data_IF_409759097452
#
_entry.id   IF_409759097452
#
_cell.length_a   1.000
_cell.length_b   1.000
_cell.length_c   1.000
_cell.angle_alpha   90.00
_cell.angle_beta   90.00
_cell.angle_gamma   90.00
#
_symmetry.space_group_name_H-M   'P 1'
#
loop_
_entity.id
_entity.type
_entity.pdbx_description
1 polymer ?
#
# COMPACT_ATOMS: atom_id res chain seq x y z
N UNK A 1 -20.44 -9.04 -23.62
CA UNK A 1 -19.69 -8.95 -22.61
C UNK A 1 -20.04 -7.80 -21.81
N UNK A 2 -21.62 -7.97 -20.82
CA UNK A 2 -21.80 -7.18 -19.66
C UNK A 2 -21.24 -7.09 -18.74
N UNK A 3 -20.86 -5.69 -19.03
CA UNK A 3 -20.52 -5.14 -17.47
C UNK A 3 -21.56 -5.55 -16.23
N UNK A 4 -20.99 -5.92 -15.27
CA UNK A 4 -21.73 -5.80 -14.06
C UNK A 4 -21.60 -5.09 -13.14
N UNK A 5 -22.81 -3.72 -13.10
CA UNK A 5 -22.19 -2.61 -12.29
C UNK A 5 -23.38 -3.29 -10.99
N UNK A 6 -22.48 -3.64 -10.50
CA UNK A 6 -22.98 -3.80 -8.77
C UNK A 6 -22.68 -2.59 -8.04
N UNK A 7 -24.06 -2.30 -7.36
CA UNK A 7 -24.91 -1.38 -6.97
C UNK A 7 -24.34 -2.26 -5.51
N UNK A 8 -24.04 -1.72 -4.30
CA UNK A 8 -24.08 -1.82 -3.14
C UNK A 8 -25.25 -2.58 -2.36
N UNK A 9 -26.60 -2.53 -2.99
CA UNK A 9 -27.46 -3.31 -2.57
C UNK A 9 -27.43 -4.66 -3.87
N UNK A 10 -26.43 -4.90 -4.41
CA UNK A 10 -26.64 -6.22 -5.44
C UNK A 10 -26.02 -6.77 -4.38
N UNK A 11 -24.82 -6.71 -4.19
CA UNK A 11 -23.84 -7.54 -3.19
C UNK A 11 -24.92 -7.91 -2.14
N UNK A 12 -25.29 -7.34 -1.21
CA UNK A 12 -26.08 -7.82 0.10
C UNK A 12 -27.20 -8.79 -0.71
N UNK A 13 -28.26 -8.98 -1.44
CA UNK A 13 -28.51 -9.60 -2.40
C UNK A 13 -27.78 -10.79 -2.77
N UNK A 14 -26.84 -10.93 -3.29
CA UNK A 14 -25.76 -11.89 -3.99
C UNK A 14 -25.46 -12.78 -2.38
N UNK A 15 -25.12 -11.96 -1.24
CA UNK A 15 -24.68 -12.83 0.56
C UNK A 15 -25.65 -13.25 0.42
N UNK A 16 -27.04 -13.19 0.37
CA UNK A 16 -28.37 -13.91 1.26
C UNK A 16 -28.39 -14.78 -0.28
N UNK A 17 -28.16 -14.60 -0.94
CA UNK A 17 -28.50 -16.04 -2.19
C UNK A 17 -27.67 -17.02 -3.07
N UNK A 18 -26.07 -16.39 -2.16
CA UNK A 18 -25.26 -17.60 -3.21
C UNK A 18 -24.38 -18.40 -1.79
N UNK A 19 -24.78 -19.56 -1.56
CA UNK A 19 -24.54 -20.43 -0.36
C UNK A 19 -23.45 -21.40 -0.98
N UNK A 20 -23.08 -21.21 -2.21
CA UNK A 20 -22.44 -22.39 -3.42
C UNK A 20 -21.94 -21.45 -4.53
N UNK A 21 -21.65 -20.51 -4.78
CA UNK A 21 -20.77 -19.87 -5.89
C UNK A 21 -19.99 -18.60 -5.96
N UNK A 22 -18.47 -18.79 -5.75
CA UNK A 22 -17.85 -17.69 -5.41
C UNK A 22 -18.33 -16.75 -6.84
N UNK A 23 -18.91 -15.72 -6.65
CA UNK A 23 -18.92 -14.72 -7.80
C UNK A 23 -17.69 -13.72 -8.43
N UNK A 24 -17.48 -14.29 -9.79
CA UNK A 24 -16.02 -13.92 -10.24
C UNK A 24 -16.07 -12.22 -10.77
N UNK A 25 -15.48 -11.38 -9.52
CA UNK A 25 -15.27 -10.00 -9.74
C UNK A 25 -14.40 -9.22 -11.00
N UNK A 26 -13.34 -10.06 -11.51
CA UNK A 26 -12.53 -9.80 -12.82
C UNK A 26 -12.80 -8.92 -13.02
N UNK A 27 -12.39 -7.69 -13.97
CA UNK A 27 -12.72 -6.98 -14.92
C UNK A 27 -14.04 -6.24 -14.52
N UNK A 28 -14.88 -6.18 -13.16
CA UNK A 28 -15.57 -6.01 -13.09
C UNK A 28 -15.30 -4.12 -12.57
N UNK A 29 -16.70 -3.25 -12.75
CA UNK A 29 -16.47 -1.86 -12.65
C UNK A 29 -18.03 -1.39 -11.81
N UNK A 30 -17.21 -0.51 -10.71
CA UNK A 30 -17.83 0.50 -9.87
C UNK A 30 -17.33 1.79 -9.73
N UNK A 31 -17.91 2.79 -10.43
CA UNK A 31 -17.27 4.35 -10.46
C UNK A 31 -18.26 4.78 -9.26
N UNK A 32 -17.55 5.39 -8.54
CA UNK A 32 -18.19 6.35 -7.73
C UNK A 32 -18.97 5.71 -6.18
N UNK A 33 -18.55 4.58 -6.03
CA UNK A 33 -19.95 3.74 -5.31
C UNK A 33 -19.67 3.77 -4.21
N UNK A 34 -20.15 3.78 -3.17
CA UNK A 34 -20.20 3.07 -1.77
C UNK A 34 -20.40 1.87 -1.59
N UNK A 35 -19.07 1.13 -0.49
CA UNK A 35 -19.16 -0.05 0.15
C UNK A 35 -18.97 -0.41 1.44
N UNK A 36 -19.97 -1.01 2.42
CA UNK A 36 -19.94 -0.40 3.53
C UNK A 36 -19.72 -1.73 4.45
N UNK A 37 -19.54 -2.38 5.47
CA UNK A 37 -19.42 -3.82 6.02
C UNK A 37 -18.85 -5.03 5.07
N UNK A 38 -18.84 -4.53 3.51
CA UNK A 38 -18.65 -6.14 3.17
C UNK A 38 -16.90 -6.65 3.34
N UNK A 39 -17.36 -8.16 3.08
CA UNK A 39 -16.51 -9.14 3.01
C UNK A 39 -16.45 -9.95 2.21
N UNK A 40 -15.65 -9.28 0.94
CA UNK A 40 -15.33 -9.49 -0.43
C UNK A 40 -14.82 -11.10 -0.20
N UNK A 41 -13.96 -11.40 0.75
CA UNK A 41 -13.16 -12.27 0.50
C UNK A 41 -14.39 -14.01 0.81
N UNK A 42 -15.15 -13.45 1.35
CA UNK A 42 -16.49 -14.48 1.60
C UNK A 42 -17.27 -14.73 -0.17
N UNK A 43 -17.41 -13.40 -0.51
CA UNK A 43 -17.86 -13.38 -2.35
C UNK A 43 -17.59 -13.63 -3.13
N UNK A 44 -16.04 -13.80 -3.13
CA UNK A 44 -15.32 -13.87 -4.31
C UNK A 44 -13.59 -14.27 -3.67
N UNK A 45 -12.71 -14.55 -4.67
CA UNK A 45 -11.38 -14.89 -4.29
C UNK A 45 -10.98 -14.20 -5.73
N UNK A 46 -11.56 -13.57 -6.56
CA UNK A 46 -10.86 -12.91 -7.65
C UNK A 46 -11.48 -11.65 -8.43
N UNK A 47 -10.69 -10.33 -8.39
CA UNK A 47 -11.00 -8.72 -8.29
C UNK A 47 -9.76 -8.61 -9.52
N UNK A 48 -8.99 -9.24 -9.98
CA UNK A 48 -8.38 -8.83 -11.32
C UNK A 48 -8.61 -7.95 -12.28
N UNK A 49 -8.05 -7.34 -12.51
CA UNK A 49 -8.32 -6.09 -13.75
C UNK A 49 -9.47 -5.44 -13.38
N UNK A 50 -10.10 -5.34 -11.96
CA UNK A 50 -11.22 -4.77 -11.84
C UNK A 50 -11.16 -2.69 -11.44
N UNK A 51 -11.95 -2.15 -11.72
CA UNK A 51 -11.93 -0.94 -11.79
C UNK A 51 -12.95 -0.49 -10.52
N UNK A 52 -12.29 0.37 -10.07
CA UNK A 52 -13.26 0.90 -8.31
C UNK A 52 -12.40 2.30 -8.56
N UNK A 53 -12.81 3.52 -9.07
CA UNK A 53 -12.51 4.41 -8.93
C UNK A 53 -13.68 5.40 -8.31
N UNK A 54 -12.61 6.47 -7.30
CA UNK A 54 -13.37 7.47 -7.20
C UNK A 54 -14.48 6.75 -6.00
N UNK A 55 -14.52 5.69 -5.14
CA UNK A 55 -15.31 4.56 -4.86
C UNK A 55 -14.55 4.90 -3.01
N UNK A 56 -15.90 5.12 -2.24
CA UNK A 56 -15.71 4.55 -0.65
C UNK A 56 -15.92 3.40 -0.05
N UNK A 57 -14.62 2.82 0.19
CA UNK A 57 -14.90 1.61 1.86
C UNK A 57 -14.92 1.74 2.95
N UNK A 58 -15.71 0.69 3.31
CA UNK A 58 -16.02 1.56 5.03
C UNK A 58 -16.15 0.56 5.84
N UNK A 59 -15.09 -0.58 6.58
CA UNK A 59 -15.54 -1.22 7.46
C UNK A 59 -15.24 -2.87 6.39
N UNK A 60 -14.54 -2.63 4.96
CA UNK A 60 -14.63 -3.69 4.22
C UNK A 60 -12.98 -4.73 4.50
N UNK A 61 -13.58 -5.74 3.94
CA UNK A 61 -12.08 -7.49 4.11
C UNK A 61 -12.33 -7.60 2.86
N UNK A 62 -10.84 -7.60 2.25
CA UNK A 62 -10.34 -8.19 1.09
C UNK A 62 -9.69 -9.18 1.17
N UNK A 63 -9.96 -9.81 2.76
CA UNK A 63 -8.44 -10.56 2.91
C UNK A 63 -8.43 -12.22 1.52
N UNK A 64 -7.28 -12.10 1.61
CA UNK A 64 -6.52 -13.29 0.90
C UNK A 64 -7.55 -13.18 -1.23
N UNK A 65 -7.58 -12.09 -1.15
CA UNK A 65 -8.22 -11.76 -2.56
C UNK A 65 -6.77 -11.61 -3.66
N UNK A 66 -7.62 -12.34 -4.99
CA UNK A 66 -6.66 -11.62 -5.82
C UNK A 66 -6.60 -10.25 -6.55
N UNK A 67 -6.02 -9.31 -6.53
CA UNK A 67 -6.26 -8.24 -6.93
C UNK A 67 -5.57 -7.58 -7.60
N UNK A 68 -4.70 -8.59 -8.39
CA UNK A 68 -3.61 -7.68 -9.45
C UNK A 68 -3.72 -7.14 -10.35
N UNK A 69 -3.72 -5.75 -10.81
CA UNK A 69 -3.99 -4.89 -11.25
C UNK A 69 -4.84 -4.30 -11.93
N UNK A 70 -5.81 -4.29 -10.34
CA UNK A 70 -7.08 -3.27 -10.03
C UNK A 70 -6.63 -1.82 -9.80
N UNK A 71 -7.53 -1.09 -9.96
CA UNK A 71 -7.75 0.46 -9.62
C UNK A 71 -8.54 0.92 -8.88
N UNK A 72 -7.95 1.56 -7.81
CA UNK A 72 -8.50 2.24 -6.89
C UNK A 72 -8.27 3.53 -6.97
N UNK A 73 -8.08 4.29 -7.70
CA UNK A 73 -7.30 5.44 -7.66
C UNK A 73 -8.40 6.41 -7.24
N UNK A 74 -8.45 7.80 -6.55
CA UNK A 74 -9.07 8.49 -5.73
C UNK A 74 -9.72 7.70 -4.74
N UNK A 75 -9.98 6.43 -4.55
CA UNK A 75 -10.51 5.98 -3.37
C UNK A 75 -10.26 5.96 -1.87
N UNK A 76 -11.12 5.84 -1.06
CA UNK A 76 -11.31 5.97 0.09
C UNK A 76 -11.82 4.82 0.82
N UNK A 77 -10.38 4.43 1.76
CA UNK A 77 -10.66 3.11 2.62
C UNK A 77 -10.83 3.43 3.81
N UNK A 78 -11.82 3.47 4.56
CA UNK A 78 -11.93 3.60 6.36
C UNK A 78 -12.08 2.07 7.72
N UNK A 79 -11.01 1.69 7.63
CA UNK A 79 -10.98 0.30 8.45
C UNK A 79 -11.18 -0.83 7.73
N UNK A 80 -10.73 -0.36 6.61
CA UNK A 80 -9.83 -2.10 5.57
C UNK A 80 -9.43 -2.80 5.84
N UNK A 81 -9.04 -3.94 5.28
CA UNK A 81 -8.24 -5.19 5.98
C UNK A 81 -7.63 -5.58 4.22
N UNK A 82 -6.58 -5.89 4.11
CA UNK A 82 -6.01 -6.14 3.06
C UNK A 82 -4.52 -7.35 3.31
N UNK A 83 -5.34 -7.96 4.50
CA UNK A 83 -4.55 -9.40 5.01
C UNK A 83 -4.43 -10.19 3.96
N UNK A 84 -3.03 -10.70 3.43
CA UNK A 84 -2.78 -11.56 2.29
C UNK A 84 -3.24 -10.89 1.39
N UNK A 85 -3.59 -10.12 0.68
CA UNK A 85 -4.15 -9.82 -0.65
C UNK A 85 -2.83 -9.37 -1.84
N UNK A 86 -3.39 -9.99 -2.92
CA UNK A 86 -2.14 -10.44 -3.44
C UNK A 86 -2.91 -8.70 -4.57
N UNK A 87 -1.90 -7.49 -4.57
CA UNK A 87 -2.09 -6.29 -4.59
C UNK A 87 -0.93 -6.04 -6.31
N UNK A 88 -0.41 -7.17 -6.82
CA UNK A 88 0.68 -6.85 -7.52
C UNK A 88 -0.11 -5.79 -9.07
N UNK A 89 0.36 -5.01 -9.14
CA UNK A 89 0.58 -4.01 -10.50
C UNK A 89 -0.74 -3.28 -10.30
N UNK A 90 -1.10 -2.84 -8.80
CA UNK A 90 -2.72 -2.41 -8.66
C UNK A 90 -1.84 -0.84 -8.53
N UNK A 91 -3.38 -0.42 -8.66
CA UNK A 91 -3.50 1.23 -8.53
C UNK A 91 -4.13 2.23 -7.34
N UNK A 92 -3.38 2.34 -6.61
CA UNK A 92 -4.42 3.21 -5.53
C UNK A 92 -3.84 4.68 -5.41
N UNK A 93 -3.74 5.41 -6.74
CA UNK A 93 -3.17 6.75 -7.11
C UNK A 93 -4.01 7.66 -5.91
N UNK A 94 -3.81 8.41 -5.33
CA UNK A 94 -4.56 9.65 -4.80
C UNK A 94 -5.85 9.09 -4.12
N UNK A 95 -5.43 8.24 -3.12
CA UNK A 95 -6.10 7.66 -2.10
C UNK A 95 -6.23 7.82 -0.73
N UNK A 96 -7.01 7.64 0.02
CA UNK A 96 -6.74 7.60 1.58
C UNK A 96 -7.07 6.16 2.14
N UNK A 97 -6.22 6.01 3.08
CA UNK A 97 -6.62 4.63 3.75
C UNK A 97 -6.42 5.78 5.57
N UNK A 98 -7.47 5.48 6.31
CA UNK A 98 -8.06 6.10 7.47
C UNK A 98 -8.35 5.63 8.36
N UNK A 99 -8.95 5.46 9.30
CA UNK A 99 -9.20 4.94 10.50
C UNK A 99 -8.50 3.90 11.34
N UNK A 100 -8.41 3.29 12.21
CA UNK A 100 -8.08 2.56 13.92
C UNK A 100 -7.45 1.32 13.09
N UNK A 101 -8.29 0.59 12.24
CA UNK A 101 -8.22 -0.86 11.72
C UNK A 101 -7.65 -1.14 10.03
N UNK A 102 -6.97 0.00 9.50
CA UNK A 102 -6.72 -0.09 8.22
C UNK A 102 -5.44 -0.91 8.25
N UNK A 103 -5.33 -1.92 7.50
CA UNK A 103 -4.11 -3.19 7.38
C UNK A 103 -3.69 -3.51 6.15
N UNK A 104 -2.64 -3.15 5.55
CA UNK A 104 -1.56 -3.83 4.94
C UNK A 104 -1.02 -4.97 5.09
N UNK A 105 -0.27 -4.96 6.13
CA UNK A 105 0.53 -6.14 6.49
C UNK A 105 0.11 -7.43 5.81
N UNK A 106 1.86 -7.87 5.61
CA UNK A 106 1.84 -9.30 4.79
C UNK A 106 0.85 -9.65 3.03
N UNK A 107 0.72 -8.40 2.94
CA UNK A 107 0.02 -7.81 1.48
C UNK A 107 1.67 -8.31 0.71
N UNK A 108 0.96 -8.88 -0.86
CA UNK A 108 1.56 -9.03 -1.95
C UNK A 108 1.77 -7.71 -2.80
N UNK A 109 2.66 -6.89 -2.76
CA UNK A 109 1.95 -5.54 -3.74
C UNK A 109 3.41 -5.01 -4.55
N UNK A 110 3.86 -6.07 -5.20
CA UNK A 110 4.88 -6.01 -6.44
C UNK A 110 4.36 -4.54 -6.83
N UNK A 111 5.29 -3.42 -7.15
CA UNK A 111 4.89 -3.07 -8.48
C UNK A 111 3.98 -1.87 -7.99
N UNK A 112 3.14 -1.69 -6.90
CA UNK A 112 1.64 -0.99 -6.36
C UNK A 112 2.12 0.38 -6.29
N UNK A 113 0.82 1.07 -7.12
CA UNK A 113 0.79 2.55 -7.01
C UNK A 113 0.09 2.88 -6.29
N UNK A 114 0.98 3.86 -4.96
CA UNK A 114 0.17 4.60 -4.19
C UNK A 114 0.51 6.20 -3.70
N UNK A 115 1.08 6.53 -5.31
CA UNK A 115 1.67 8.08 -5.92
C UNK A 115 0.31 8.88 -5.08
N UNK A 116 0.44 9.87 -4.43
CA UNK A 116 0.04 10.98 -4.17
C UNK A 116 -0.65 10.34 -3.02
N UNK A 117 -1.09 9.07 -2.34
CA UNK A 117 -1.79 8.51 -1.36
C UNK A 117 -1.45 9.11 0.06
N UNK A 118 -2.64 8.85 0.99
CA UNK A 118 -2.62 9.40 2.34
C UNK A 118 -2.63 7.80 2.87
N UNK A 119 -1.48 7.21 3.30
CA UNK A 119 -1.22 6.25 4.07
C UNK A 119 -0.81 6.59 5.23
N UNK A 120 -0.80 7.82 6.56
CA UNK A 120 -0.71 8.51 7.44
C UNK A 120 -0.84 7.04 8.34
N UNK A 121 -0.46 6.70 9.17
CA UNK A 121 -0.55 5.50 10.82
C UNK A 121 -0.87 4.51 9.88
N UNK A 122 -0.84 3.93 8.83
CA UNK A 122 -1.10 2.59 8.62
C UNK A 122 -0.03 1.27 8.42
N UNK A 123 -0.63 0.24 9.38
CA UNK A 123 0.24 -0.86 8.80
C UNK A 123 0.60 -1.34 7.95
N UNK A 124 1.67 -1.03 7.37
CA UNK A 124 2.22 -2.07 6.19
C UNK A 124 3.56 -3.13 6.18
N UNK A 125 3.48 -3.62 7.92
CA UNK A 125 4.35 -4.31 8.61
C UNK A 125 4.35 -6.00 7.63
N UNK A 126 5.48 -6.60 7.19
CA UNK A 126 5.69 -7.55 6.72
C UNK A 126 5.33 -7.72 5.39
N UNK A 127 4.91 -6.33 5.05
CA UNK A 127 4.28 -6.76 3.28
C UNK A 127 5.72 -6.81 2.58
N UNK A 128 5.11 -7.89 1.02
CA UNK A 128 6.20 -7.80 0.26
C UNK A 128 5.91 -6.71 -1.25
N UNK A 129 6.47 -5.59 -0.81
CA UNK A 129 6.02 -4.75 -1.79
C UNK A 129 7.54 -4.07 -2.85
N UNK A 130 8.36 -5.06 -3.30
CA UNK A 130 9.46 -4.56 -4.06
C UNK A 130 8.85 -4.01 -5.52
N UNK A 131 9.54 -2.23 -5.78
CA UNK A 131 9.16 -1.91 -6.77
C UNK A 131 8.31 -1.07 -6.56
N UNK A 132 7.19 -0.70 -5.44
CA UNK A 132 6.33 -0.14 -5.23
C UNK A 132 6.35 1.38 -5.13
N UNK A 133 5.46 2.59 -5.49
CA UNK A 133 5.49 3.32 -5.80
C UNK A 133 4.75 4.32 -4.38
N UNK A 134 5.51 4.68 -3.51
CA UNK A 134 4.97 5.55 -2.55
C UNK A 134 5.52 7.34 -2.82
N UNK A 135 5.59 7.81 -4.09
CA UNK A 135 5.84 9.25 -4.47
C UNK A 135 4.81 10.23 -4.04
N UNK A 136 5.15 11.34 -2.99
CA UNK A 136 4.47 12.09 -2.94
C UNK A 136 3.39 11.63 -1.95
N UNK A 137 3.42 10.38 -1.08
CA UNK A 137 2.51 10.20 -0.51
C UNK A 137 2.73 11.25 1.13
N UNK A 138 1.70 11.01 2.08
CA UNK A 138 1.69 11.35 3.25
C UNK A 138 1.76 9.55 3.60
N UNK A 139 2.95 9.34 4.47
CA UNK A 139 3.52 8.11 5.03
C UNK A 139 4.03 8.59 6.99
N UNK A 140 3.08 9.46 7.57
CA UNK A 140 3.55 10.31 8.54
C UNK A 140 3.20 8.98 9.55
N UNK A 141 4.14 8.27 10.34
CA UNK A 141 3.49 7.38 11.60
C UNK A 141 3.39 5.60 10.65
N UNK A 142 3.97 5.86 9.28
CA UNK A 142 3.24 4.32 8.74
C UNK A 142 4.67 3.44 9.18
N UNK A 143 4.03 2.03 9.37
CA UNK A 143 4.80 0.88 10.10
C UNK A 143 4.72 0.06 8.71
N UNK A 144 6.31 0.31 8.73
CA UNK A 144 6.81 -0.59 7.74
C UNK A 144 7.98 -1.68 8.18
N UNK A 145 7.66 -2.35 9.12
CA UNK A 145 8.77 -3.11 9.80
C UNK A 145 8.59 -4.55 9.20
N UNK A 146 9.99 -4.80 8.94
CA UNK A 146 9.70 -6.06 7.97
C UNK A 146 9.61 -6.40 6.96
N UNK A 147 9.17 -5.44 6.41
CA UNK A 147 8.90 -5.32 4.75
C UNK A 147 9.94 -5.46 3.68
N UNK A 148 9.81 -6.22 2.57
CA UNK A 148 10.54 -6.06 1.61
C UNK A 148 9.74 -4.94 0.96
N UNK A 149 10.63 -3.98 0.88
CA UNK A 149 10.58 -2.42 -0.18
C UNK A 149 11.80 -2.55 -0.95
N UNK A 150 12.54 -3.56 -1.54
CA UNK A 150 13.39 -3.11 -2.31
C UNK A 150 13.22 -2.76 -3.63
N UNK A 151 13.98 -1.39 -3.96
CA UNK A 151 13.79 -1.15 -5.05
C UNK A 151 12.76 -0.13 -4.85
N UNK A 152 11.58 0.49 -3.97
CA UNK A 152 10.32 0.77 -3.79
C UNK A 152 10.75 2.67 -3.66
N UNK A 153 9.95 3.36 -4.19
CA UNK A 153 9.66 4.78 -4.36
C UNK A 153 9.67 6.05 -3.18
N UNK A 154 10.20 6.08 -2.54
CA UNK A 154 9.68 7.11 -1.57
C UNK A 154 9.90 8.42 -2.02
N UNK A 155 10.51 8.87 -3.30
CA UNK A 155 10.74 10.19 -3.60
C UNK A 155 9.34 11.19 -3.00
N UNK A 156 10.00 12.49 -2.37
CA UNK A 156 9.25 13.59 -1.97
C UNK A 156 8.06 12.93 -0.82
N UNK A 157 7.99 11.56 -0.34
CA UNK A 157 7.08 11.51 0.54
C UNK A 157 7.48 12.20 1.92
N UNK A 158 6.24 12.16 2.92
CA UNK A 158 6.36 12.60 4.12
C UNK A 158 6.24 11.45 5.10
N UNK A 159 7.75 10.52 5.53
CA UNK A 159 7.56 9.66 5.87
C UNK A 159 8.03 9.77 7.62
N UNK A 160 7.70 10.94 7.87
CA UNK A 160 8.22 11.23 9.53
C UNK A 160 7.56 10.34 10.32
N UNK A 161 8.82 9.67 11.33
CA UNK A 161 8.37 9.37 12.37
C UNK A 161 8.29 7.21 12.03
N UNK A 162 7.63 7.62 10.41
CA UNK A 162 8.14 6.08 9.69
C UNK A 162 8.53 5.32 10.27
N UNK A 163 8.18 3.64 11.05
CA UNK A 163 8.62 2.46 11.19
C UNK A 163 9.19 1.94 10.19
N UNK A 164 10.51 1.33 9.84
CA UNK A 164 11.65 0.37 8.74
C UNK A 164 12.34 -0.50 9.51
N UNK A 165 12.16 -0.23 10.86
CA UNK A 165 12.75 -1.57 11.37
C UNK A 165 12.90 -2.91 11.29
N UNK A 166 14.30 -3.38 10.32
CA UNK A 166 14.41 -4.92 9.90
C UNK A 166 13.91 -5.20 8.33
N UNK A 167 13.58 -3.65 7.80
CA UNK A 167 12.87 -3.68 6.53
C UNK A 167 14.22 -4.19 5.45
N UNK A 168 13.79 -4.95 4.38
CA UNK A 168 14.69 -4.73 3.30
C UNK A 168 14.63 -3.62 2.39
N UNK A 169 15.35 -2.64 2.27
CA UNK A 169 15.29 -1.48 1.90
C UNK A 169 16.29 -1.44 0.61
N UNK A 170 16.89 -2.28 0.27
CA UNK A 170 17.91 -2.02 -0.75
C UNK A 170 17.62 -1.75 -1.99
N UNK A 171 18.49 -0.53 -2.89
CA UNK A 171 18.21 0.19 -3.88
C UNK A 171 16.70 1.36 -3.55
N UNK A 172 15.97 1.24 -2.92
CA UNK A 172 15.42 1.28 -2.33
C UNK A 172 15.59 3.26 -2.47
N UNK A 173 14.56 4.50 -2.95
CA UNK A 173 15.12 5.93 -3.26
C UNK A 173 14.00 6.86 -2.18
N UNK A 174 14.64 7.47 -1.40
CA UNK A 174 14.39 8.43 -0.48
C UNK A 174 14.53 10.01 -1.21
N UNK A 175 14.67 10.07 -2.13
CA UNK A 175 15.01 11.51 -2.88
C UNK A 175 14.06 12.45 -2.54
N UNK A 176 14.93 13.12 -1.51
CA UNK A 176 13.76 14.53 -1.17
C UNK A 176 12.93 13.81 -0.10
N UNK A 177 12.56 12.62 0.32
CA UNK A 177 11.44 12.28 1.47
C UNK A 177 11.76 12.86 2.58
N UNK A 178 10.90 13.31 3.36
CA UNK A 178 10.87 13.76 4.79
C UNK A 178 11.12 12.65 5.71
N UNK A 179 11.94 12.14 6.43
CA UNK A 179 12.60 11.09 6.98
C UNK A 179 12.67 11.48 8.76
N UNK A 180 12.38 12.54 9.27
CA UNK A 180 12.61 13.18 10.65
C UNK A 180 12.37 12.92 11.49
N UNK A 181 12.66 11.72 12.16
CA UNK A 181 12.47 10.85 13.61
C UNK A 181 11.98 9.30 12.72
N UNK A 182 12.26 9.04 11.25
CA UNK A 182 12.22 7.56 10.80
C UNK A 182 12.46 7.01 11.68
N UNK A 183 12.78 5.30 11.89
CA UNK A 183 13.55 4.38 12.83
C UNK A 183 13.51 3.27 11.35
N UNK A 184 15.13 3.35 11.02
CA UNK A 184 15.52 2.30 10.35
C UNK A 184 16.60 1.35 11.26
N UNK A 185 16.45 0.96 11.98
CA UNK A 185 16.85 0.02 13.05
C UNK A 185 17.37 -1.35 12.72
N UNK A 186 18.49 -1.95 12.57
CA UNK A 186 18.36 -3.28 11.87
C UNK A 186 18.16 -3.39 10.20
N UNK A 187 17.68 -2.01 9.57
CA UNK A 187 17.07 -2.43 7.94
C UNK A 187 18.09 -2.53 6.98
N UNK A 188 17.85 -2.91 5.89
CA UNK A 188 19.00 -3.64 5.20
C UNK A 188 18.87 -2.15 3.94
N UNK A 189 19.99 -1.04 4.12
CA UNK A 189 20.00 0.01 3.13
C UNK A 189 20.71 -0.11 1.90
N UNK A 190 21.45 -0.77 1.78
CA UNK A 190 23.00 -1.18 0.89
C UNK A 190 21.73 -0.66 -0.62
N UNK A 191 22.72 0.09 -1.39
CA UNK A 191 22.48 1.08 -2.30
C UNK A 191 21.11 1.95 -2.54
N UNK A 192 20.47 2.16 -1.21
CA UNK A 192 19.17 2.88 -0.78
C UNK A 192 20.16 4.47 -0.99
N UNK A 193 18.83 5.50 -1.34
CA UNK A 193 19.06 6.57 -2.02
C UNK A 193 18.03 8.10 -0.77
N UNK A 194 19.43 8.56 -0.02
CA UNK A 194 19.06 9.82 0.56
C UNK A 194 19.19 11.03 0.27
N UNK A 195 19.54 11.09 -1.27
CA UNK A 195 20.10 12.25 -1.10
C UNK A 195 18.97 13.86 -1.12
N UNK A 196 19.59 14.47 -0.17
CA UNK A 196 18.09 16.29 0.07
C UNK A 196 17.24 15.20 0.71
N UNK A 197 17.47 14.15 1.48
CA UNK A 197 16.67 13.65 2.64
C UNK A 197 16.48 14.40 3.94
N UNK A 198 16.03 14.86 4.72
CA UNK A 198 15.94 15.74 6.12
C UNK A 198 15.97 14.05 6.71
N UNK A 199 16.87 14.22 7.91
CA UNK A 199 17.04 12.95 8.62
C UNK A 199 17.32 13.77 10.34
N UNK A 200 16.97 14.62 10.38
CA UNK A 200 17.12 14.68 11.70
C UNK A 200 16.25 13.71 12.98
N UNK A 201 17.10 13.65 13.94
CA UNK A 201 16.26 12.20 14.61
C UNK A 201 15.77 11.18 14.29
N UNK A 202 16.30 10.52 13.01
CA UNK A 202 16.46 8.94 12.77
C UNK A 202 17.27 8.63 12.98
N UNK A 203 16.89 6.94 13.27
CA UNK A 203 17.51 6.26 13.76
C UNK A 203 18.03 5.16 12.89
N UNK A 204 19.20 4.83 13.14
CA UNK A 204 20.04 3.81 11.99
C UNK A 204 20.84 3.07 12.79
N UNK A 205 20.73 2.40 13.98
CA UNK A 205 21.09 0.98 14.69
C UNK A 205 21.38 0.04 14.43
N UNK A 206 21.96 -0.47 13.72
CA UNK A 206 22.79 -1.66 13.43
C UNK A 206 21.75 -1.66 11.70
N UNK A 207 21.73 -0.60 11.47
CA UNK A 207 21.41 -0.60 9.48
C UNK A 207 22.50 -0.95 8.87
N UNK A 208 22.61 -1.70 7.93
CA UNK A 208 23.21 -2.64 6.82
C UNK A 208 23.59 -1.15 5.50
N UNK A 209 24.58 -1.18 5.62
CA UNK A 209 24.59 0.32 4.40
C UNK A 209 26.12 -0.25 3.59
N UNK A 210 26.26 0.16 2.42
CA UNK A 210 27.16 -0.04 1.66
C UNK A 210 28.09 1.37 0.84
N UNK A 211 29.09 1.24 0.16
CA UNK A 211 29.51 2.39 -0.90
C UNK A 211 28.64 2.78 -1.98
N UNK A 212 27.60 2.22 -2.30
CA UNK A 212 26.06 2.63 -3.07
C UNK A 212 25.03 3.42 -2.34
N UNK A 213 24.66 2.81 -0.84
CA UNK A 213 24.30 3.87 -0.02
C UNK A 213 24.82 5.45 -0.18
N UNK A 214 23.63 6.17 -0.90
CA UNK A 214 24.03 7.68 -0.73
C UNK A 214 23.11 8.63 0.24
N UNK A 215 23.86 9.39 1.27
CA UNK A 215 23.42 9.93 2.46
C UNK A 215 23.47 11.44 1.96
N UNK A 216 22.61 12.31 2.84
CA UNK A 216 22.51 13.72 2.51
C UNK A 216 23.63 14.40 2.28
N UNK A 217 23.68 15.39 1.45
CA UNK A 217 25.27 16.03 1.11
C UNK A 217 26.10 15.31 0.47
N UNK A 218 25.85 14.33 0.01
CA UNK A 218 27.14 13.69 -0.88
C UNK A 218 26.15 13.96 -2.15
N UNK A 219 27.29 14.80 -3.15
CA UNK A 219 26.96 15.17 -3.93
C UNK A 219 28.13 14.74 -4.84
N UNK A 220 27.36 13.53 -5.57
CA UNK A 220 28.84 12.47 -6.51
C UNK A 220 29.36 13.26 -7.74
N UNK A 221 30.86 13.36 -7.61
CA UNK A 221 31.19 14.54 -8.56
C UNK A 221 31.57 13.76 -10.09
#
# INVERSE_FOLDING_TARGET
MGSIIMVARDVDDLVENSIEDYVNLSQSTADGQTFEGINFGLITSYMQDANYTDCLFKECKFRGLHMEHAKFDNSEFVDCRFDLTKLDDASFRNSSFRGGDVYLGSAIMTCTDFTYSNLASVDLSRAYAPGSLFVECDLDKTNFSGSNLRGANFSRADARGSDFTGADLRGANFFRADLRGANFTGADLRGASFRSAPLDGAQFDEAIMDDLTTLPGEYGI
#
